data_IF_642245768581
#
_entry.id   IF_642245768581
#
_cell.length_a   1.000
_cell.length_b   1.000
_cell.length_c   1.000
_cell.angle_alpha   90.00
_cell.angle_beta   90.00
_cell.angle_gamma   90.00
#
_symmetry.space_group_name_H-M   'P 1'
#
loop_
_entity.id
_entity.type
_entity.pdbx_description
1 polymer ?
2 non-polymer ?
3 non-polymer ?
4 non-polymer ?
5 water ?
#
# COMPACT_ATOMS: atom_id res chain seq x y z
N UNK A 31 28.13 -5.80 -6.31
CA UNK A 31 28.41 -4.91 -5.13
C UNK A 31 27.80 -5.47 -3.85
N UNK A 32 28.43 -5.13 -2.73
CA UNK A 32 27.95 -5.55 -1.39
C UNK A 32 28.08 -4.35 -0.45
N UNK A 33 27.38 -3.27 -0.80
CA UNK A 33 27.55 -1.99 -0.12
C UNK A 33 26.51 -1.74 0.99
N UNK A 34 25.46 -2.55 1.02
CA UNK A 34 24.35 -2.32 1.94
C UNK A 34 23.50 -1.12 1.54
N UNK A 35 23.46 -0.84 0.24
CA UNK A 35 22.62 0.23 -0.29
C UNK A 35 21.70 -0.29 -1.39
N UNK A 36 21.80 -1.57 -1.73
CA UNK A 36 21.01 -2.14 -2.85
C UNK A 36 19.52 -2.16 -2.50
N UNK A 37 18.69 -2.16 -3.55
CA UNK A 37 17.23 -2.30 -3.37
C UNK A 37 16.89 -3.71 -2.90
N UNK A 38 15.86 -3.83 -2.07
CA UNK A 38 15.36 -5.14 -1.68
C UNK A 38 14.07 -5.45 -2.42
N UNK A 39 14.07 -6.55 -3.16
CA UNK A 39 12.93 -6.89 -3.99
C UNK A 39 11.89 -7.79 -3.32
N UNK A 40 12.02 -7.98 -2.00
CA UNK A 40 10.98 -8.61 -1.19
C UNK A 40 10.36 -7.57 -0.22
N UNK A 41 10.57 -6.30 -0.51
CA UNK A 41 10.02 -5.18 0.27
C UNK A 41 9.10 -4.40 -0.65
N UNK A 42 7.81 -4.36 -0.27
CA UNK A 42 6.75 -3.79 -1.11
C UNK A 42 6.22 -2.55 -0.42
N UNK A 43 6.18 -1.43 -1.12
CA UNK A 43 5.74 -0.17 -0.50
C UNK A 43 4.49 0.33 -1.20
N UNK A 44 3.41 0.52 -0.44
CA UNK A 44 2.11 0.85 -1.03
C UNK A 44 2.06 2.31 -1.50
N UNK A 45 1.79 2.46 -2.80
CA UNK A 45 1.91 3.72 -3.51
C UNK A 45 0.59 4.13 -4.12
N UNK A 46 0.28 5.42 -3.99
CA UNK A 46 -0.99 6.00 -4.47
C UNK A 46 -0.73 7.04 -5.55
N UNK A 47 -1.38 6.89 -6.69
CA UNK A 47 -1.18 7.80 -7.83
C UNK A 47 -2.43 8.65 -8.13
N UNK A 48 -3.19 8.96 -7.08
CA UNK A 48 -4.47 9.61 -7.24
C UNK A 48 -4.46 11.10 -6.95
N UNK A 49 -3.26 11.68 -6.84
CA UNK A 49 -3.10 13.11 -6.55
C UNK A 49 -3.03 13.89 -7.83
N UNK A 50 -3.66 15.06 -7.82
CA UNK A 50 -3.68 15.90 -9.00
C UNK A 50 -3.35 17.35 -8.70
N UNK A 51 -3.01 18.08 -9.76
CA UNK A 51 -3.00 19.54 -9.70
C UNK A 51 -4.01 20.10 -10.71
N UNK A 52 -4.51 21.30 -10.44
CA UNK A 52 -5.32 22.00 -11.43
C UNK A 52 -4.63 22.08 -12.78
N UNK A 53 -3.34 22.43 -12.76
CA UNK A 53 -2.56 22.62 -13.99
C UNK A 53 -2.47 21.36 -14.85
N UNK A 54 -2.23 20.21 -14.22
CA UNK A 54 -1.97 18.99 -15.00
C UNK A 54 -3.23 18.13 -15.16
N UNK A 55 -4.05 18.12 -14.12
CA UNK A 55 -5.18 17.20 -14.02
C UNK A 55 -6.56 17.88 -14.04
N UNK A 56 -6.59 19.20 -13.94
CA UNK A 56 -7.86 19.95 -13.98
C UNK A 56 -8.42 20.25 -12.60
N UNK A 57 -7.85 19.60 -11.58
CA UNK A 57 -8.26 19.83 -10.20
C UNK A 57 -7.16 19.33 -9.27
N UNK A 58 -7.14 19.84 -8.04
CA UNK A 58 -6.19 19.36 -7.04
C UNK A 58 -6.76 18.07 -6.44
N UNK A 59 -6.81 17.03 -7.28
CA UNK A 59 -7.44 15.75 -6.97
C UNK A 59 -6.84 15.13 -5.72
N UNK A 60 -7.70 14.59 -4.86
CA UNK A 60 -7.32 14.00 -3.56
C UNK A 60 -6.80 14.96 -2.52
N UNK A 61 -6.02 15.98 -2.90
CA UNK A 61 -5.72 17.09 -1.96
C UNK A 61 -6.99 17.72 -1.49
N UNK A 62 -7.96 17.81 -2.40
CA UNK A 62 -9.36 18.06 -2.06
C UNK A 62 -10.04 16.71 -1.83
N UNK A 63 -10.88 16.62 -0.80
CA UNK A 63 -11.50 15.34 -0.41
C UNK A 63 -12.70 15.58 0.46
N UNK A 64 -13.73 14.77 0.26
CA UNK A 64 -14.92 14.79 1.09
C UNK A 64 -14.57 14.37 2.51
N UNK A 65 -15.19 15.01 3.49
CA UNK A 65 -15.06 14.60 4.88
C UNK A 65 -16.11 13.51 5.08
N UNK A 66 -15.68 12.36 5.62
CA UNK A 66 -16.59 11.22 5.79
C UNK A 66 -17.54 11.45 6.96
N UNK A 67 -18.84 11.12 6.77
CA UNK A 67 -19.76 11.19 7.91
C UNK A 67 -19.40 10.16 8.97
N UNK A 68 -19.76 10.46 10.23
CA UNK A 68 -19.60 9.52 11.34
C UNK A 68 -20.56 8.35 11.14
N UNK A 69 -20.04 7.12 11.05
CA UNK A 69 -20.91 5.94 10.93
C UNK A 69 -21.82 5.73 12.14
N UNK A 70 -21.44 6.28 13.29
CA UNK A 70 -22.24 6.18 14.51
C UNK A 70 -22.83 7.52 14.97
N UNK A 71 -22.84 8.51 14.07
CA UNK A 71 -23.28 9.87 14.43
C UNK A 71 -24.69 10.21 13.95
N UNK A 72 -25.01 11.51 13.91
CA UNK A 72 -26.33 11.98 13.46
C UNK A 72 -26.73 11.57 12.04
N UNK A 73 -28.01 11.75 11.73
CA UNK A 73 -28.49 11.48 10.36
C UNK A 73 -28.50 12.76 9.53
N UNK A 74 -28.50 13.91 10.19
CA UNK A 74 -28.47 15.19 9.49
C UNK A 74 -27.07 15.75 9.34
N UNK A 75 -26.10 14.88 9.12
CA UNK A 75 -24.70 15.31 8.98
C UNK A 75 -24.45 15.93 7.62
N UNK A 76 -23.98 17.17 7.63
CA UNK A 76 -23.41 17.79 6.45
C UNK A 76 -21.92 17.98 6.73
N UNK A 77 -21.11 16.92 6.54
CA UNK A 77 -19.70 17.00 6.95
C UNK A 77 -18.87 17.97 6.11
N UNK A 78 -19.23 18.14 4.85
CA UNK A 78 -18.50 19.08 3.99
C UNK A 78 -17.28 18.44 3.37
N UNK A 79 -16.38 19.28 2.88
CA UNK A 79 -15.22 18.80 2.13
C UNK A 79 -13.99 19.60 2.53
N UNK A 80 -12.81 18.99 2.34
CA UNK A 80 -11.57 19.73 2.44
C UNK A 80 -11.28 20.27 1.04
N UNK A 81 -11.11 21.59 0.90
CA UNK A 81 -11.06 22.21 -0.42
C UNK A 81 -9.81 21.92 -1.26
N UNK A 82 -8.72 21.48 -0.64
CA UNK A 82 -7.49 21.20 -1.38
C UNK A 82 -6.76 22.45 -1.83
N UNK A 83 -6.92 23.53 -1.06
CA UNK A 83 -6.15 24.75 -1.25
C UNK A 83 -4.76 24.56 -0.67
N UNK A 84 -3.85 25.50 -0.95
CA UNK A 84 -2.54 25.46 -0.33
C UNK A 84 -2.63 25.34 1.20
N UNK A 85 -3.59 26.06 1.78
CA UNK A 85 -3.74 26.13 3.23
C UNK A 85 -4.46 24.93 3.84
N UNK A 86 -5.33 24.30 3.06
CA UNK A 86 -6.18 23.24 3.58
C UNK A 86 -6.24 22.02 2.64
N UNK A 87 -5.39 21.03 2.92
CA UNK A 87 -5.35 19.78 2.15
C UNK A 87 -5.85 18.59 2.98
N UNK A 88 -6.19 17.49 2.32
CA UNK A 88 -6.81 16.35 2.98
C UNK A 88 -5.77 15.41 3.63
N UNK A 89 -5.01 15.95 4.58
CA UNK A 89 -3.97 15.20 5.30
C UNK A 89 -3.70 15.93 6.61
N UNK A 90 -3.35 15.19 7.66
CA UNK A 90 -2.89 15.83 8.89
C UNK A 90 -1.43 16.29 8.80
N UNK A 91 -0.75 15.83 7.76
CA UNK A 91 0.63 16.22 7.45
C UNK A 91 0.67 17.03 6.16
N UNK A 92 1.86 17.52 5.82
CA UNK A 92 2.01 18.33 4.62
C UNK A 92 3.22 17.88 3.78
N UNK A 93 2.97 17.52 2.50
CA UNK A 93 4.09 17.02 1.68
C UNK A 93 5.18 18.04 1.44
N UNK A 94 6.42 17.58 1.56
CA UNK A 94 7.58 18.35 1.13
C UNK A 94 7.44 18.79 -0.32
N UNK A 95 6.85 17.94 -1.17
CA UNK A 95 6.66 18.26 -2.58
C UNK A 95 5.40 19.10 -2.87
N UNK A 96 4.66 19.49 -1.84
CA UNK A 96 3.46 20.35 -1.99
C UNK A 96 2.29 19.60 -2.63
N UNK A 97 1.33 20.33 -3.17
CA UNK A 97 0.15 19.69 -3.77
C UNK A 97 0.52 19.17 -5.15
N UNK A 98 1.23 18.04 -5.16
CA UNK A 98 1.77 17.52 -6.39
C UNK A 98 0.79 16.75 -7.27
N UNK A 99 1.08 16.68 -8.56
CA UNK A 99 0.34 15.81 -9.48
C UNK A 99 1.06 14.47 -9.64
N UNK A 100 0.31 13.37 -9.48
CA UNK A 100 0.81 12.02 -9.75
C UNK A 100 1.06 11.80 -11.25
N UNK A 101 0.64 12.75 -12.08
CA UNK A 101 0.88 12.70 -13.52
C UNK A 101 2.16 13.44 -13.93
N UNK A 102 2.81 14.13 -12.98
CA UNK A 102 3.97 14.98 -13.28
C UNK A 102 5.24 14.13 -13.34
N UNK A 103 5.86 14.03 -14.54
CA UNK A 103 7.06 13.21 -14.72
C UNK A 103 8.17 13.57 -13.75
N UNK A 104 8.30 14.87 -13.43
CA UNK A 104 9.38 15.25 -12.55
C UNK A 104 9.06 14.88 -11.07
N UNK A 105 7.78 14.83 -10.72
CA UNK A 105 7.38 14.30 -9.40
C UNK A 105 7.70 12.81 -9.35
N UNK A 106 7.33 12.08 -10.41
CA UNK A 106 7.63 10.65 -10.49
C UNK A 106 9.14 10.36 -10.38
N UNK A 107 9.97 11.16 -11.04
CA UNK A 107 11.42 10.99 -10.91
C UNK A 107 11.88 11.11 -9.45
N UNK A 108 11.36 12.13 -8.75
CA UNK A 108 11.73 12.38 -7.35
C UNK A 108 11.28 11.24 -6.44
N UNK A 109 10.06 10.73 -6.69
CA UNK A 109 9.57 9.57 -5.95
C UNK A 109 10.43 8.35 -6.10
N UNK A 110 10.86 8.06 -7.33
CA UNK A 110 11.73 6.91 -7.59
C UNK A 110 13.08 7.05 -6.89
N UNK A 111 13.62 8.27 -6.86
CA UNK A 111 14.83 8.53 -6.08
C UNK A 111 14.60 8.33 -4.58
N UNK A 112 13.39 8.64 -4.10
CA UNK A 112 13.03 8.39 -2.69
C UNK A 112 12.94 6.91 -2.39
N UNK A 113 12.38 6.14 -3.34
CA UNK A 113 12.38 4.67 -3.25
C UNK A 113 13.80 4.11 -3.17
N UNK A 114 14.70 4.66 -3.96
CA UNK A 114 16.11 4.25 -3.93
C UNK A 114 16.73 4.54 -2.58
N UNK A 115 16.41 5.73 -2.04
CA UNK A 115 16.89 6.11 -0.71
C UNK A 115 16.39 5.13 0.37
N UNK A 116 15.14 4.69 0.23
CA UNK A 116 14.51 3.80 1.20
C UNK A 116 14.88 2.33 1.00
N UNK A 117 15.52 2.02 -0.14
CA UNK A 117 15.87 0.64 -0.54
C UNK A 117 14.64 -0.26 -0.75
N UNK A 118 13.49 0.36 -0.97
CA UNK A 118 12.26 -0.37 -1.26
C UNK A 118 12.20 -0.72 -2.75
N UNK A 119 12.41 -1.99 -3.07
CA UNK A 119 12.55 -2.43 -4.48
C UNK A 119 11.25 -2.55 -5.26
N UNK A 120 10.12 -2.68 -4.56
CA UNK A 120 8.82 -2.88 -5.23
C UNK A 120 7.78 -1.84 -4.84
N UNK A 121 7.23 -1.21 -5.86
CA UNK A 121 6.19 -0.20 -5.68
C UNK A 121 4.85 -0.91 -5.93
N UNK A 122 3.99 -0.94 -4.92
CA UNK A 122 2.72 -1.67 -5.00
C UNK A 122 1.62 -0.65 -5.30
N UNK A 123 1.25 -0.56 -6.58
CA UNK A 123 0.42 0.52 -7.09
C UNK A 123 -1.07 0.28 -6.91
N UNK A 124 -1.73 1.22 -6.24
CA UNK A 124 -3.20 1.22 -6.09
C UNK A 124 -3.82 1.14 -7.48
N UNK A 125 -4.83 0.29 -7.63
CA UNK A 125 -5.46 0.08 -8.93
C UNK A 125 -6.95 -0.08 -8.80
N UNK A 126 -7.67 0.84 -9.45
CA UNK A 126 -9.11 1.02 -9.22
C UNK A 126 -10.02 0.72 -10.38
N UNK A 127 -9.48 0.16 -11.46
CA UNK A 127 -10.27 -0.16 -12.67
C UNK A 127 -11.03 1.07 -13.20
N UNK A 128 -10.34 2.19 -13.29
CA UNK A 128 -10.96 3.45 -13.67
C UNK A 128 -11.37 3.51 -15.14
N UNK A 129 -10.78 2.64 -15.94
CA UNK A 129 -10.96 2.62 -17.39
C UNK A 129 -11.02 4.03 -17.97
N UNK A 130 -9.96 4.79 -17.70
CA UNK A 130 -9.86 6.13 -18.24
C UNK A 130 -8.43 6.42 -18.67
N UNK A 131 -8.30 7.24 -19.70
CA UNK A 131 -7.02 7.47 -20.34
C UNK A 131 -5.99 8.10 -19.41
N UNK A 132 -6.43 8.95 -18.49
CA UNK A 132 -5.48 9.64 -17.63
C UNK A 132 -4.77 8.65 -16.68
N UNK A 133 -5.49 7.60 -16.28
CA UNK A 133 -4.88 6.55 -15.45
C UNK A 133 -3.91 5.66 -16.24
N UNK A 134 -4.30 5.26 -17.45
CA UNK A 134 -3.39 4.56 -18.36
C UNK A 134 -2.08 5.34 -18.52
N UNK A 135 -2.17 6.66 -18.69
CA UNK A 135 -0.98 7.48 -18.82
C UNK A 135 -0.10 7.42 -17.57
N UNK A 136 -0.72 7.57 -16.39
CA UNK A 136 0.02 7.47 -15.13
C UNK A 136 0.72 6.13 -14.95
N UNK A 137 0.03 5.04 -15.26
CA UNK A 137 0.64 3.72 -15.07
C UNK A 137 1.89 3.57 -15.95
N UNK A 138 1.82 4.01 -17.22
CA UNK A 138 2.99 3.95 -18.10
C UNK A 138 4.13 4.83 -17.63
N UNK A 139 3.80 6.03 -17.17
CA UNK A 139 4.83 6.95 -16.65
C UNK A 139 5.52 6.37 -15.41
N UNK A 140 4.73 5.75 -14.54
CA UNK A 140 5.26 5.12 -13.32
C UNK A 140 6.18 3.95 -13.64
N UNK A 141 5.71 3.06 -14.51
CA UNK A 141 6.55 1.94 -14.97
C UNK A 141 7.89 2.42 -15.53
N UNK A 142 7.82 3.40 -16.43
CA UNK A 142 9.01 3.96 -17.07
C UNK A 142 9.98 4.58 -16.06
N UNK A 143 9.43 5.40 -15.15
CA UNK A 143 10.23 6.09 -14.14
C UNK A 143 10.87 5.08 -13.19
N UNK A 144 10.08 4.09 -12.77
CA UNK A 144 10.57 3.01 -11.91
C UNK A 144 11.76 2.31 -12.56
N UNK A 145 11.64 1.96 -13.85
CA UNK A 145 12.67 1.15 -14.50
C UNK A 145 14.02 1.88 -14.54
N UNK A 146 13.97 3.20 -14.69
CA UNK A 146 15.20 4.00 -14.75
C UNK A 146 16.02 3.85 -13.47
N UNK A 147 15.36 3.44 -12.39
CA UNK A 147 16.00 3.31 -11.08
C UNK A 147 15.99 1.86 -10.59
N UNK A 148 15.67 0.92 -11.49
CA UNK A 148 15.63 -0.53 -11.22
C UNK A 148 14.57 -0.92 -10.19
N UNK A 149 13.61 -0.02 -9.99
CA UNK A 149 12.45 -0.31 -9.14
C UNK A 149 11.44 -1.16 -9.92
N UNK A 150 10.75 -2.07 -9.20
CA UNK A 150 9.73 -2.92 -9.79
C UNK A 150 8.34 -2.44 -9.36
N UNK A 151 7.33 -2.78 -10.15
CA UNK A 151 5.96 -2.35 -9.90
C UNK A 151 5.03 -3.56 -9.89
N UNK A 152 4.20 -3.68 -8.85
CA UNK A 152 3.10 -4.64 -8.87
C UNK A 152 1.81 -3.90 -8.57
N UNK A 153 0.68 -4.58 -8.73
CA UNK A 153 -0.61 -3.91 -8.57
C UNK A 153 -1.33 -4.34 -7.30
N UNK A 154 -1.91 -3.33 -6.65
CA UNK A 154 -2.71 -3.48 -5.44
C UNK A 154 -4.14 -3.32 -5.88
N UNK A 155 -4.83 -4.45 -6.03
CA UNK A 155 -6.16 -4.46 -6.63
C UNK A 155 -7.21 -4.06 -5.62
N UNK A 156 -7.83 -2.92 -5.86
CA UNK A 156 -8.70 -2.28 -4.87
C UNK A 156 -10.14 -2.73 -5.06
N UNK A 157 -11.01 -2.42 -4.08
CA UNK A 157 -12.42 -2.85 -4.18
C UNK A 157 -13.22 -1.95 -5.13
N UNK A 158 -13.00 -2.12 -6.43
CA UNK A 158 -13.75 -1.35 -7.44
C UNK A 158 -15.21 -1.84 -7.57
N UNK A 159 -16.11 -1.02 -8.18
CA UNK A 159 -17.54 -1.42 -8.15
C UNK A 159 -17.87 -2.73 -8.87
N UNK A 160 -18.66 -3.59 -8.22
CA UNK A 160 -19.02 -4.91 -8.77
C UNK A 160 -17.80 -5.80 -9.03
N UNK A 161 -16.68 -5.50 -8.36
CA UNK A 161 -15.50 -6.38 -8.44
C UNK A 161 -15.95 -7.81 -8.11
N UNK A 162 -15.51 -8.77 -8.92
CA UNK A 162 -15.89 -10.17 -8.71
C UNK A 162 -14.82 -11.03 -9.39
N UNK A 163 -14.86 -12.35 -9.23
CA UNK A 163 -13.71 -13.13 -9.74
C UNK A 163 -13.58 -13.12 -11.28
N UNK A 164 -14.70 -12.92 -11.97
CA UNK A 164 -14.71 -12.89 -13.44
C UNK A 164 -14.04 -11.63 -13.99
N UNK A 165 -14.51 -10.45 -13.58
CA UNK A 165 -13.82 -9.22 -14.01
C UNK A 165 -12.44 -9.07 -13.40
N UNK A 166 -12.20 -9.67 -12.23
CA UNK A 166 -10.82 -9.74 -11.72
C UNK A 166 -9.92 -10.50 -12.69
N UNK A 167 -10.39 -11.66 -13.16
CA UNK A 167 -9.61 -12.42 -14.14
C UNK A 167 -9.38 -11.59 -15.40
N UNK A 168 -10.43 -10.94 -15.88
CA UNK A 168 -10.35 -10.14 -17.11
C UNK A 168 -9.34 -9.01 -16.93
N UNK A 169 -9.33 -8.42 -15.73
CA UNK A 169 -8.40 -7.34 -15.44
C UNK A 169 -6.96 -7.81 -15.24
N UNK A 170 -6.79 -8.98 -14.61
CA UNK A 170 -5.47 -9.60 -14.48
C UNK A 170 -4.90 -9.92 -15.87
N UNK A 171 -5.75 -10.49 -16.74
CA UNK A 171 -5.34 -10.78 -18.13
C UNK A 171 -4.87 -9.49 -18.81
N UNK A 172 -5.67 -8.43 -18.70
CA UNK A 172 -5.35 -7.16 -19.32
C UNK A 172 -4.04 -6.58 -18.79
N UNK A 173 -3.85 -6.64 -17.47
CA UNK A 173 -2.65 -6.07 -16.87
C UNK A 173 -1.39 -6.84 -17.27
N UNK A 174 -1.45 -8.16 -17.19
CA UNK A 174 -0.32 -9.00 -17.61
C UNK A 174 -0.04 -8.82 -19.12
N UNK A 175 -1.09 -8.79 -19.92
CA UNK A 175 -0.95 -8.64 -21.37
C UNK A 175 -0.32 -7.29 -21.73
N UNK A 176 -0.83 -6.22 -21.13
CA UNK A 176 -0.37 -4.87 -21.44
C UNK A 176 1.00 -4.56 -20.86
N UNK A 177 1.25 -4.99 -19.62
CA UNK A 177 2.47 -4.59 -18.93
C UNK A 177 3.50 -5.69 -18.64
N UNK A 178 3.14 -6.93 -18.94
CA UNK A 178 3.98 -8.09 -18.61
C UNK A 178 5.37 -8.06 -19.22
N UNK A 179 5.52 -7.38 -20.35
CA UNK A 179 6.82 -7.28 -21.01
C UNK A 179 7.61 -6.04 -20.60
N UNK A 180 6.98 -5.15 -19.81
CA UNK A 180 7.70 -4.00 -19.30
C UNK A 180 8.80 -4.44 -18.35
N UNK A 181 10.03 -3.89 -18.52
CA UNK A 181 11.12 -4.35 -17.66
C UNK A 181 10.92 -4.09 -16.16
N UNK A 182 10.02 -3.19 -15.80
CA UNK A 182 9.75 -2.92 -14.38
C UNK A 182 8.61 -3.76 -13.80
N UNK A 183 7.97 -4.57 -14.64
CA UNK A 183 6.85 -5.43 -14.20
C UNK A 183 7.40 -6.48 -13.22
N UNK A 184 6.92 -6.46 -11.97
CA UNK A 184 7.47 -7.34 -10.92
C UNK A 184 7.15 -8.82 -11.13
N UNK A 185 8.17 -9.65 -10.94
CA UNK A 185 8.00 -11.10 -10.92
C UNK A 185 8.79 -11.70 -9.75
N UNK A 186 8.21 -12.70 -9.11
CA UNK A 186 8.88 -13.51 -8.10
C UNK A 186 8.96 -14.94 -8.63
N UNK A 187 10.20 -15.43 -8.83
CA UNK A 187 10.44 -16.74 -9.42
C UNK A 187 9.55 -16.95 -10.65
N UNK A 188 9.52 -15.95 -11.53
CA UNK A 188 8.76 -16.03 -12.77
C UNK A 188 7.29 -15.61 -12.72
N UNK A 189 6.75 -15.38 -11.53
CA UNK A 189 5.32 -15.05 -11.40
C UNK A 189 5.04 -13.60 -11.03
N UNK A 190 4.03 -12.99 -11.68
CA UNK A 190 3.56 -11.70 -11.19
C UNK A 190 2.97 -11.88 -9.79
N UNK A 191 2.77 -10.76 -9.11
CA UNK A 191 2.18 -10.79 -7.77
C UNK A 191 1.14 -9.68 -7.67
N UNK A 192 -0.03 -10.02 -7.12
CA UNK A 192 -1.04 -9.02 -6.81
C UNK A 192 -1.39 -9.05 -5.32
N UNK A 193 -1.57 -7.87 -4.74
CA UNK A 193 -2.21 -7.72 -3.44
C UNK A 193 -3.69 -7.45 -3.68
N UNK A 194 -4.56 -8.11 -2.93
CA UNK A 194 -6.01 -7.92 -3.13
C UNK A 194 -6.60 -7.30 -1.86
N UNK A 195 -6.88 -6.01 -1.91
CA UNK A 195 -7.42 -5.29 -0.77
C UNK A 195 -8.88 -5.72 -0.52
N UNK A 196 -9.24 -5.82 0.75
CA UNK A 196 -10.58 -6.25 1.17
C UNK A 196 -11.06 -7.52 0.44
N UNK A 197 -10.17 -8.50 0.34
CA UNK A 197 -10.48 -9.76 -0.36
C UNK A 197 -11.65 -10.50 0.27
N UNK A 198 -11.90 -10.23 1.55
CA UNK A 198 -12.98 -10.88 2.29
C UNK A 198 -14.38 -10.51 1.77
N UNK A 199 -14.48 -9.44 0.98
CA UNK A 199 -15.76 -9.05 0.37
C UNK A 199 -16.22 -10.05 -0.73
N UNK A 200 -15.33 -10.96 -1.11
CA UNK A 200 -15.65 -12.00 -2.11
C UNK A 200 -15.53 -13.37 -1.43
N UNK A 201 -16.58 -14.18 -1.55
CA UNK A 201 -16.66 -15.50 -0.91
C UNK A 201 -15.56 -16.46 -1.38
N UNK A 202 -15.04 -17.32 -0.47
CA UNK A 202 -14.06 -18.31 -0.91
C UNK A 202 -14.56 -19.22 -2.04
N UNK A 203 -15.87 -19.50 -2.09
CA UNK A 203 -16.40 -20.33 -3.18
C UNK A 203 -16.21 -19.67 -4.55
N UNK A 204 -16.26 -18.33 -4.59
CA UNK A 204 -15.92 -17.61 -5.82
C UNK A 204 -14.41 -17.60 -6.09
N UNK A 205 -13.63 -17.26 -5.06
CA UNK A 205 -12.17 -17.30 -5.19
C UNK A 205 -11.68 -18.62 -5.74
N UNK A 206 -12.27 -19.73 -5.28
CA UNK A 206 -11.85 -21.07 -5.70
C UNK A 206 -11.88 -21.22 -7.22
N UNK A 207 -12.88 -20.64 -7.86
CA UNK A 207 -13.05 -20.75 -9.31
C UNK A 207 -11.86 -20.13 -10.05
N UNK A 208 -11.28 -19.12 -9.43
CA UNK A 208 -10.18 -18.36 -10.04
C UNK A 208 -8.83 -18.90 -9.60
N UNK A 209 -8.75 -19.36 -8.36
CA UNK A 209 -7.46 -19.65 -7.72
C UNK A 209 -7.12 -21.10 -7.43
N UNK A 210 -8.11 -21.99 -7.44
CA UNK A 210 -7.80 -23.41 -7.35
C UNK A 210 -7.29 -23.89 -8.71
N UNK A 211 -6.30 -24.81 -8.72
CA UNK A 211 -5.91 -25.43 -9.99
C UNK A 211 -7.10 -26.07 -10.72
N UNK A 212 -8.15 -26.44 -9.98
CA UNK A 212 -9.34 -27.05 -10.56
C UNK A 212 -10.50 -26.10 -10.85
N UNK A 213 -10.32 -24.82 -10.52
CA UNK A 213 -11.38 -23.84 -10.67
C UNK A 213 -11.81 -23.60 -12.11
N UNK A 214 -13.11 -23.38 -12.30
CA UNK A 214 -13.71 -23.21 -13.63
C UNK A 214 -13.11 -22.09 -14.45
N UNK A 215 -12.59 -21.04 -13.80
CA UNK A 215 -11.90 -19.98 -14.55
C UNK A 215 -10.46 -19.80 -14.04
N UNK A 216 -9.83 -20.92 -13.70
CA UNK A 216 -8.54 -20.85 -13.03
C UNK A 216 -7.48 -20.06 -13.81
N UNK A 217 -6.62 -19.37 -13.07
CA UNK A 217 -5.39 -18.81 -13.65
C UNK A 217 -4.20 -19.74 -13.46
N UNK A 218 -4.37 -20.78 -12.65
CA UNK A 218 -3.25 -21.70 -12.37
C UNK A 218 -2.87 -22.44 -13.66
N UNK A 219 -1.56 -22.55 -13.91
CA UNK A 219 -1.04 -23.24 -15.09
C UNK A 219 -1.40 -22.54 -16.40
N UNK A 220 -1.72 -21.24 -16.33
CA UNK A 220 -2.01 -20.45 -17.54
C UNK A 220 -0.95 -19.37 -17.67
N UNK A 221 -0.95 -18.67 -18.80
CA UNK A 221 -0.07 -17.50 -18.99
C UNK A 221 -0.36 -16.38 -18.00
N UNK A 222 -1.48 -16.50 -17.26
CA UNK A 222 -1.93 -15.45 -16.35
C UNK A 222 -1.83 -15.78 -14.86
N UNK A 223 -1.15 -16.87 -14.55
CA UNK A 223 -0.91 -17.29 -13.18
C UNK A 223 -0.12 -16.20 -12.46
N UNK A 224 -0.34 -16.07 -11.15
CA UNK A 224 0.25 -14.98 -10.37
C UNK A 224 0.21 -15.37 -8.90
N UNK A 225 1.09 -14.80 -8.10
CA UNK A 225 0.97 -14.95 -6.64
C UNK A 225 -0.13 -13.99 -6.19
N UNK A 226 -1.18 -14.55 -5.59
CA UNK A 226 -2.31 -13.77 -5.14
C UNK A 226 -2.28 -13.66 -3.63
N UNK A 227 -2.12 -12.42 -3.15
CA UNK A 227 -1.93 -12.14 -1.73
C UNK A 227 -3.19 -11.49 -1.18
N UNK A 228 -3.91 -12.21 -0.33
CA UNK A 228 -5.18 -11.70 0.19
C UNK A 228 -4.98 -11.00 1.53
N UNK A 229 -6.00 -10.24 1.93
CA UNK A 229 -5.94 -9.47 3.16
C UNK A 229 -6.41 -10.29 4.36
N UNK A 230 -5.48 -10.64 5.24
CA UNK A 230 -5.81 -11.28 6.50
C UNK A 230 -6.30 -10.22 7.44
N UNK A 231 -7.57 -10.31 7.83
CA UNK A 231 -8.14 -9.34 8.78
C UNK A 231 -8.25 -9.88 10.21
N UNK A 232 -9.22 -10.76 10.46
CA UNK A 232 -9.65 -11.11 11.81
C UNK A 232 -8.97 -12.35 12.41
N UNK A 233 -9.66 -13.07 13.30
CA UNK A 233 -9.03 -14.17 14.04
C UNK A 233 -8.70 -15.39 13.16
N UNK A 234 -7.73 -16.23 13.58
CA UNK A 234 -7.36 -17.43 12.83
C UNK A 234 -8.55 -18.36 12.56
N UNK A 235 -9.50 -18.42 13.50
CA UNK A 235 -10.72 -19.24 13.30
C UNK A 235 -11.41 -18.95 11.97
N UNK A 236 -11.50 -17.67 11.64
CA UNK A 236 -12.12 -17.21 10.40
C UNK A 236 -11.10 -17.19 9.26
N UNK A 237 -9.92 -16.65 9.52
CA UNK A 237 -8.99 -16.37 8.42
C UNK A 237 -8.31 -17.59 7.82
N UNK A 238 -7.96 -18.56 8.66
CA UNK A 238 -7.27 -19.77 8.18
C UNK A 238 -8.05 -20.53 7.11
N UNK A 239 -9.32 -20.91 7.39
CA UNK A 239 -10.07 -21.60 6.33
C UNK A 239 -10.38 -20.71 5.13
N UNK A 240 -10.57 -19.40 5.37
CA UNK A 240 -10.77 -18.45 4.26
C UNK A 240 -9.58 -18.53 3.29
N UNK A 241 -8.38 -18.35 3.82
CA UNK A 241 -7.16 -18.38 3.00
C UNK A 241 -7.01 -19.72 2.28
N UNK A 242 -7.27 -20.82 2.98
CA UNK A 242 -7.12 -22.14 2.38
C UNK A 242 -8.19 -22.42 1.33
N UNK A 243 -9.44 -22.15 1.68
CA UNK A 243 -10.58 -22.40 0.77
C UNK A 243 -10.60 -21.48 -0.46
N UNK A 244 -10.04 -20.28 -0.30
CA UNK A 244 -9.94 -19.34 -1.41
C UNK A 244 -8.75 -19.61 -2.31
N UNK A 245 -7.82 -20.43 -1.82
CA UNK A 245 -6.59 -20.76 -2.56
C UNK A 245 -5.69 -19.57 -2.84
N UNK A 246 -5.67 -18.60 -1.93
CA UNK A 246 -4.67 -17.53 -2.00
C UNK A 246 -3.28 -18.11 -1.81
N UNK A 247 -2.31 -17.50 -2.47
CA UNK A 247 -0.91 -17.90 -2.30
C UNK A 247 -0.27 -17.34 -1.05
N UNK A 248 -0.87 -16.30 -0.51
CA UNK A 248 -0.35 -15.71 0.70
C UNK A 248 -1.29 -14.68 1.22
N UNK A 249 -0.82 -13.91 2.21
CA UNK A 249 -1.64 -12.89 2.84
C UNK A 249 -0.81 -11.74 3.38
N UNK A 250 -1.44 -10.57 3.43
CA UNK A 250 -0.84 -9.37 4.01
C UNK A 250 -1.86 -8.77 4.95
N UNK A 251 -1.47 -7.75 5.71
CA UNK A 251 -2.34 -7.24 6.77
C UNK A 251 -2.78 -5.79 6.55
N UNK A 252 -2.03 -5.08 5.70
CA UNK A 252 -2.23 -3.65 5.35
C UNK A 252 -2.17 -2.59 6.47
N UNK A 253 -3.06 -2.69 7.47
CA UNK A 253 -3.31 -1.54 8.34
C UNK A 253 -2.07 -1.11 9.12
N UNK A 254 -1.74 0.17 9.02
CA UNK A 254 -0.59 0.76 9.69
C UNK A 254 -0.81 0.94 11.19
N UNK A 255 -2.09 0.99 11.61
CA UNK A 255 -2.43 1.21 13.03
C UNK A 255 -2.46 -0.11 13.80
N UNK A 256 -1.51 -0.29 14.73
CA UNK A 256 -1.44 -1.53 15.49
C UNK A 256 -2.76 -1.73 16.25
N UNK A 257 -3.25 -2.98 16.26
CA UNK A 257 -4.44 -3.32 17.00
C UNK A 257 -5.74 -3.10 16.24
N UNK A 258 -5.68 -2.48 15.06
CA UNK A 258 -6.91 -2.19 14.32
C UNK A 258 -7.67 -3.48 13.98
N UNK A 259 -6.92 -4.51 13.57
CA UNK A 259 -7.46 -5.85 13.36
C UNK A 259 -6.52 -6.83 14.07
N UNK A 260 -6.96 -8.09 14.19
CA UNK A 260 -6.08 -9.18 14.62
C UNK A 260 -4.81 -9.21 13.77
N UNK A 261 -4.98 -9.15 12.44
CA UNK A 261 -3.84 -9.20 11.53
C UNK A 261 -2.86 -8.04 11.69
N UNK A 262 -3.36 -6.88 12.10
CA UNK A 262 -2.48 -5.72 12.28
C UNK A 262 -2.03 -5.55 13.73
N UNK A 263 -2.11 -6.64 14.50
CA UNK A 263 -1.60 -6.69 15.88
C UNK A 263 -0.28 -7.48 15.85
N UNK A 264 0.87 -6.77 15.87
CA UNK A 264 2.17 -7.42 15.64
C UNK A 264 2.55 -8.60 16.54
N UNK A 265 1.95 -8.70 17.73
CA UNK A 265 2.25 -9.86 18.59
C UNK A 265 1.66 -11.16 18.03
N UNK A 266 0.75 -11.07 17.07
CA UNK A 266 0.22 -12.25 16.38
C UNK A 266 1.11 -12.76 15.24
N UNK A 267 2.11 -12.00 14.87
CA UNK A 267 2.88 -12.31 13.66
C UNK A 267 3.72 -13.57 13.71
N UNK A 268 4.37 -13.85 14.84
CA UNK A 268 5.07 -15.15 14.97
C UNK A 268 4.13 -16.35 14.67
N UNK A 269 2.93 -16.34 15.26
CA UNK A 269 1.95 -17.40 15.07
C UNK A 269 1.40 -17.45 13.64
N UNK A 270 1.22 -16.27 13.04
CA UNK A 270 0.74 -16.17 11.66
C UNK A 270 1.77 -16.72 10.67
N UNK A 271 3.06 -16.45 10.93
CA UNK A 271 4.15 -16.95 10.09
C UNK A 271 4.27 -18.49 10.21
N UNK A 272 4.10 -19.00 11.43
CA UNK A 272 4.12 -20.43 11.70
C UNK A 272 3.05 -21.13 10.87
N UNK A 273 1.84 -20.59 10.91
CA UNK A 273 0.72 -21.16 10.14
C UNK A 273 0.99 -21.08 8.66
N UNK A 274 1.46 -19.92 8.20
CA UNK A 274 1.79 -19.74 6.79
C UNK A 274 2.82 -20.77 6.32
N UNK A 275 3.88 -20.96 7.11
CA UNK A 275 4.93 -21.91 6.74
C UNK A 275 4.37 -23.33 6.67
N UNK A 276 3.57 -23.71 7.66
CA UNK A 276 2.95 -25.03 7.68
C UNK A 276 2.05 -25.29 6.49
N UNK A 277 1.51 -24.22 5.90
CA UNK A 277 0.48 -24.38 4.87
C UNK A 277 0.90 -23.95 3.46
N UNK A 278 2.21 -23.73 3.28
CA UNK A 278 2.76 -23.34 2.00
C UNK A 278 2.32 -21.96 1.54
N UNK A 279 2.04 -21.07 2.48
CA UNK A 279 1.53 -19.73 2.16
C UNK A 279 2.59 -18.65 2.43
N UNK A 280 2.50 -17.53 1.71
CA UNK A 280 3.47 -16.45 1.86
C UNK A 280 2.89 -15.34 2.73
N UNK A 281 3.49 -15.10 3.89
CA UNK A 281 3.02 -14.05 4.81
C UNK A 281 3.84 -12.78 4.56
N UNK A 282 3.15 -11.68 4.26
CA UNK A 282 3.78 -10.39 3.98
C UNK A 282 3.18 -9.34 4.95
N UNK A 283 3.63 -9.33 6.22
CA UNK A 283 3.08 -8.37 7.19
C UNK A 283 3.30 -6.95 6.68
N UNK A 284 2.36 -6.07 7.01
CA UNK A 284 2.47 -4.65 6.68
C UNK A 284 2.87 -3.85 7.91
N UNK A 285 3.89 -3.03 7.74
CA UNK A 285 4.40 -2.18 8.79
C UNK A 285 4.22 -0.71 8.36
N UNK A 286 3.96 0.16 9.32
CA UNK A 286 3.82 1.58 9.01
C UNK A 286 4.39 2.46 10.11
N UNK A 287 4.66 3.74 9.80
CA UNK A 287 5.29 4.65 10.74
C UNK A 287 4.33 5.34 11.71
N UNK A 288 3.04 5.17 11.49
CA UNK A 288 2.04 5.87 12.31
C UNK A 288 0.71 5.85 11.60
N UNK A 289 -0.31 6.45 12.22
CA UNK A 289 -1.61 6.56 11.59
C UNK A 289 -2.37 7.75 12.14
N UNK A 290 -2.92 8.58 11.24
CA UNK A 290 -3.92 9.57 11.63
C UNK A 290 -4.72 9.99 10.39
N UNK A 291 -6.04 9.91 10.48
CA UNK A 291 -6.86 10.29 9.32
C UNK A 291 -7.98 11.27 9.68
N UNK A 292 -7.77 12.04 10.76
CA UNK A 292 -8.87 12.83 11.32
C UNK A 292 -9.27 14.07 10.52
N UNK A 293 -8.45 14.50 9.56
CA UNK A 293 -8.88 15.56 8.64
C UNK A 293 -10.07 15.07 7.79
N UNK A 294 -9.96 13.85 7.25
CA UNK A 294 -11.05 13.29 6.46
C UNK A 294 -12.06 12.43 7.25
N UNK A 295 -11.65 11.95 8.43
CA UNK A 295 -12.51 11.13 9.30
C UNK A 295 -12.41 11.65 10.74
N UNK A 296 -13.06 12.81 11.01
CA UNK A 296 -12.80 13.49 12.30
C UNK A 296 -13.28 12.72 13.52
N UNK A 297 -14.20 11.78 13.31
CA UNK A 297 -14.71 10.87 14.34
C UNK A 297 -13.79 9.70 14.63
N UNK A 298 -12.68 9.58 13.90
CA UNK A 298 -11.87 8.35 13.92
C UNK A 298 -10.60 8.48 14.79
N UNK A 299 -10.67 9.36 15.81
CA UNK A 299 -9.51 9.60 16.70
C UNK A 299 -8.93 8.41 17.44
N UNK A 300 -9.75 7.40 17.76
CA UNK A 300 -9.27 6.23 18.50
C UNK A 300 -8.23 5.42 17.72
N UNK A 301 -8.19 5.61 16.40
CA UNK A 301 -7.27 4.84 15.55
C UNK A 301 -5.92 5.57 15.37
N UNK A 302 -5.82 6.80 15.88
CA UNK A 302 -4.56 7.55 15.87
C UNK A 302 -3.43 6.74 16.53
N UNK A 303 -2.30 6.62 15.82
CA UNK A 303 -1.08 6.05 16.38
C UNK A 303 0.04 7.07 16.19
N UNK A 304 0.61 7.57 17.28
CA UNK A 304 1.62 8.66 17.23
C UNK A 304 2.98 8.12 16.77
N UNK A 305 3.73 8.94 16.03
CA UNK A 305 5.02 8.49 15.44
C UNK A 305 6.16 8.41 16.47
N UNK A 306 6.04 9.23 17.51
CA UNK A 306 7.09 9.39 18.54
C UNK A 306 8.52 9.34 18.01
N UNK A 307 8.80 10.24 17.08
CA UNK A 307 10.15 10.42 16.53
C UNK A 307 10.73 9.17 15.87
N UNK A 308 9.84 8.30 15.38
CA UNK A 308 10.25 7.07 14.67
C UNK A 308 10.17 5.79 15.49
N UNK A 309 9.95 5.90 16.80
CA UNK A 309 9.94 4.70 17.66
C UNK A 309 8.82 3.74 17.27
N UNK A 310 7.66 4.28 16.89
CA UNK A 310 6.52 3.44 16.47
C UNK A 310 6.90 2.62 15.25
N UNK A 311 7.53 3.28 14.28
CA UNK A 311 7.93 2.61 13.04
C UNK A 311 8.95 1.50 13.37
N UNK A 312 9.95 1.85 14.17
CA UNK A 312 10.95 0.88 14.63
C UNK A 312 10.34 -0.35 15.30
N UNK A 313 9.40 -0.13 16.21
CA UNK A 313 8.78 -1.23 16.95
C UNK A 313 8.05 -2.17 16.02
N UNK A 314 7.29 -1.61 15.08
CA UNK A 314 6.53 -2.43 14.14
C UNK A 314 7.42 -3.20 13.14
N UNK A 315 8.41 -2.52 12.57
CA UNK A 315 9.34 -3.16 11.65
C UNK A 315 10.15 -4.28 12.36
N UNK A 316 10.59 -4.00 13.60
CA UNK A 316 11.29 -5.00 14.43
C UNK A 316 10.47 -6.29 14.56
N UNK A 317 9.18 -6.13 14.87
CA UNK A 317 8.24 -7.26 14.99
C UNK A 317 8.09 -8.08 13.72
N UNK A 318 8.03 -7.41 12.58
CA UNK A 318 7.94 -8.14 11.30
C UNK A 318 9.19 -8.98 11.08
N UNK A 319 10.36 -8.37 11.28
CA UNK A 319 11.62 -9.06 11.02
C UNK A 319 11.78 -10.23 12.00
N UNK A 320 11.45 -9.98 13.26
CA UNK A 320 11.48 -11.02 14.29
C UNK A 320 10.54 -12.19 14.04
N UNK A 321 9.45 -11.98 13.31
CA UNK A 321 8.54 -13.08 12.97
C UNK A 321 9.15 -14.07 11.95
N UNK A 322 10.26 -13.68 11.35
CA UNK A 322 10.98 -14.54 10.39
C UNK A 322 10.34 -14.66 9.01
N UNK A 323 9.62 -13.62 8.59
CA UNK A 323 8.96 -13.58 7.27
C UNK A 323 9.95 -13.41 6.11
N UNK A 324 9.52 -13.79 4.91
CA UNK A 324 10.35 -13.73 3.70
C UNK A 324 10.14 -12.42 2.91
N UNK A 325 9.14 -11.64 3.33
CA UNK A 325 8.78 -10.41 2.61
C UNK A 325 8.02 -9.48 3.54
N UNK A 326 8.13 -8.16 3.31
CA UNK A 326 7.51 -7.18 4.18
C UNK A 326 6.88 -6.13 3.28
N UNK A 327 5.69 -5.66 3.66
CA UNK A 327 5.04 -4.56 2.96
C UNK A 327 4.99 -3.33 3.85
N UNK A 328 5.09 -2.15 3.24
CA UNK A 328 5.11 -0.89 3.97
C UNK A 328 3.87 -0.07 3.62
N UNK A 329 3.09 0.22 4.66
CA UNK A 329 1.93 1.08 4.56
C UNK A 329 2.29 2.40 5.25
N UNK A 330 2.64 3.45 4.48
CA UNK A 330 2.57 3.48 3.01
C UNK A 330 3.66 4.41 2.50
N UNK A 331 3.85 4.46 1.18
CA UNK A 331 4.67 5.54 0.65
C UNK A 331 3.98 6.88 0.83
N UNK A 332 2.72 6.96 0.39
CA UNK A 332 2.03 8.26 0.25
C UNK A 332 0.50 8.18 0.36
N UNK A 333 -0.01 7.41 1.32
CA UNK A 333 -1.42 7.53 1.70
C UNK A 333 -1.53 8.68 2.70
N UNK A 334 -1.49 9.90 2.17
CA UNK A 334 -1.49 11.12 2.99
C UNK A 334 -2.74 11.31 3.80
N UNK A 335 -3.87 10.80 3.29
CA UNK A 335 -5.14 10.92 4.02
C UNK A 335 -5.10 10.19 5.32
N UNK A 336 -4.28 9.14 5.40
CA UNK A 336 -4.28 8.28 6.57
C UNK A 336 -3.04 8.42 7.44
N UNK A 337 -2.17 9.35 7.05
CA UNK A 337 -1.01 9.72 7.87
C UNK A 337 -0.04 8.58 8.08
N UNK A 338 -0.01 7.64 7.14
CA UNK A 338 0.86 6.46 7.22
C UNK A 338 2.09 6.61 6.31
N UNK A 339 2.20 7.76 5.65
CA UNK A 339 3.21 7.97 4.59
C UNK A 339 4.65 8.02 5.14
N UNK A 340 5.59 7.41 4.42
CA UNK A 340 7.02 7.65 4.68
C UNK A 340 7.58 8.75 3.75
N UNK A 341 6.78 9.18 2.79
CA UNK A 341 7.23 10.27 1.91
C UNK A 341 7.55 11.51 2.75
N UNK A 342 8.64 12.24 2.40
CA UNK A 342 9.01 13.41 3.20
C UNK A 342 7.87 14.41 3.38
N UNK A 343 7.69 14.83 4.64
CA UNK A 343 6.73 15.85 5.05
C UNK A 343 7.48 17.03 5.69
N UNK A 344 6.89 18.22 5.60
CA UNK A 344 7.55 19.41 6.15
C UNK A 344 6.64 20.14 7.15
N UNK A 345 7.25 20.89 8.08
CA UNK A 345 6.41 21.67 8.99
C UNK A 345 5.62 22.71 8.21
N UNK A 346 4.36 22.90 8.56
CA UNK A 346 3.54 23.91 7.91
C UNK A 346 2.41 24.35 8.80
N UNK A 347 2.26 25.66 8.94
CA UNK A 347 1.12 26.23 9.64
C UNK A 347 0.46 27.23 8.71
N UNK A 348 -0.82 27.00 8.44
CA UNK A 348 -1.57 27.98 7.68
C UNK A 348 -2.61 28.55 8.62
N UNK A 349 -3.35 29.54 8.14
CA UNK A 349 -4.44 30.12 8.90
C UNK A 349 -5.55 29.08 9.13
N UNK A 350 -5.60 28.08 8.25
CA UNK A 350 -6.67 27.07 8.29
C UNK A 350 -6.36 25.89 9.20
N UNK A 351 -5.09 25.50 9.26
CA UNK A 351 -4.71 24.28 9.97
C UNK A 351 -3.24 24.29 10.34
N UNK A 352 -2.91 23.77 11.51
CA UNK A 352 -1.51 23.50 11.86
C UNK A 352 -1.24 22.02 11.64
N UNK A 353 -0.40 21.72 10.65
CA UNK A 353 -0.14 20.32 10.29
C UNK A 353 0.81 19.67 11.27
N UNK A 354 0.67 18.36 11.43
CA UNK A 354 1.70 17.58 12.09
C UNK A 354 2.91 17.54 11.16
N UNK A 355 4.07 17.17 11.69
CA UNK A 355 5.28 17.06 10.89
C UNK A 355 6.18 16.02 11.55
N UNK A 356 7.44 15.90 11.11
CA UNK A 356 8.27 14.80 11.61
C UNK A 356 9.06 15.14 12.89
N UNK A 357 8.61 16.20 13.57
CA UNK A 357 8.97 16.46 14.98
C UNK A 357 10.47 16.76 15.03
N UNK A 358 11.24 15.94 15.73
CA UNK A 358 12.69 16.15 15.83
C UNK A 358 13.48 15.51 14.69
N UNK A 359 12.77 14.89 13.73
CA UNK A 359 13.43 14.22 12.61
C UNK A 359 13.35 15.08 11.37
N UNK A 360 14.34 14.93 10.48
CA UNK A 360 14.36 15.62 9.19
C UNK A 360 13.26 15.05 8.26
N UNK A 361 12.82 15.84 7.25
CA UNK A 361 11.78 15.36 6.35
C UNK A 361 12.05 13.99 5.72
N UNK A 362 13.31 13.67 5.43
CA UNK A 362 13.58 12.36 4.82
C UNK A 362 13.85 11.23 5.80
N UNK A 363 13.62 11.47 7.10
CA UNK A 363 13.95 10.49 8.13
C UNK A 363 13.30 9.12 7.88
N UNK A 364 12.02 9.12 7.49
CA UNK A 364 11.32 7.85 7.31
C UNK A 364 11.83 7.06 6.11
N UNK A 365 12.40 7.76 5.13
CA UNK A 365 13.06 7.11 4.00
C UNK A 365 14.36 6.44 4.44
N UNK A 366 15.20 7.20 5.16
CA UNK A 366 16.49 6.67 5.60
C UNK A 366 16.31 5.60 6.71
N UNK A 367 15.29 5.78 7.55
CA UNK A 367 14.97 4.76 8.57
C UNK A 367 14.45 3.46 7.93
N UNK A 368 13.68 3.60 6.86
CA UNK A 368 13.29 2.44 6.05
C UNK A 368 14.51 1.68 5.51
N UNK A 369 15.48 2.40 4.96
CA UNK A 369 16.71 1.79 4.48
C UNK A 369 17.45 1.03 5.59
N UNK A 370 17.42 1.58 6.79
CA UNK A 370 18.01 0.94 7.96
C UNK A 370 17.31 -0.41 8.22
N UNK A 371 15.97 -0.39 8.24
CA UNK A 371 15.22 -1.61 8.50
C UNK A 371 15.33 -2.62 7.40
N UNK A 372 15.38 -2.16 6.15
CA UNK A 372 15.64 -3.04 5.03
C UNK A 372 16.98 -3.77 5.24
N UNK A 373 17.99 -3.04 5.69
CA UNK A 373 19.30 -3.63 6.01
C UNK A 373 19.17 -4.73 7.06
N UNK A 374 18.48 -4.44 8.16
CA UNK A 374 18.22 -5.44 9.21
C UNK A 374 17.44 -6.66 8.71
N UNK A 375 16.44 -6.42 7.86
CA UNK A 375 15.66 -7.50 7.24
C UNK A 375 16.54 -8.42 6.39
N UNK A 376 17.41 -7.80 5.60
CA UNK A 376 18.26 -8.56 4.69
C UNK A 376 19.28 -9.36 5.49
N UNK A 377 19.70 -8.80 6.60
CA UNK A 377 20.66 -9.42 7.46
C UNK A 377 20.15 -10.74 8.02
N UNK A 378 18.84 -10.83 8.30
CA UNK A 378 18.30 -12.04 8.91
C UNK A 378 17.47 -12.91 7.96
N UNK A 379 17.29 -12.42 6.73
CA UNK A 379 16.37 -13.01 5.73
C UNK A 379 16.55 -14.52 5.56
#
# INVERSE_FOLDING_TARGET
>A
MMIFFLSLSLESCSKEDDNNPSNSENNGGNNNLGTELDYDTFCFYYDWYGSEAIDGQYRHWAHAIAPDPNGGSGQNPGTIPGTQESIASNFYPQLGRYSSSDPNILTKHMDMFVMARTGVLALTWWNEQDETEAKRIGLILDAADKKKIKVCFHLEPYPSRNVQNLRENIVKLITRYGNHPAFYRKDGKPLFFIYDSYLIEPSEWEKLLSPGGSITIRNTAYDALMIGLWTSSPTVQRPFILNAHFDGFYTYFAATGFTYGSTPTNWVSMQKWAKENGKIFIPSVGPGYIDTRIRPWNGSVIRTRTDGQYYDAMYRKAIEAGVSAISITSFNEWHEGSQIEPAVPYTSSEFTYLDYENREPDYYLTRTAYWVGKFRESKQ
#
